data_IF_352141976684
#
_entry.id   IF_352141976684
#
_cell.length_a   1.000
_cell.length_b   1.000
_cell.length_c   1.000
_cell.angle_alpha   90.00
_cell.angle_beta   90.00
_cell.angle_gamma   90.00
#
_symmetry.space_group_name_H-M   'P 1'
#
loop_
_entity.id
_entity.type
_entity.pdbx_description
1 polymer ?
#
# COMPACT_ATOMS: atom_id res chain seq x y z
N UNK A 1 -9.04 12.78 -7.59
CA UNK A 1 -9.21 11.29 -8.90
C UNK A 1 -8.26 11.90 -10.19
N UNK A 2 -8.01 11.36 -10.76
CA UNK A 2 -6.95 11.87 -12.04
C UNK A 2 -7.35 11.01 -13.36
N UNK A 3 -7.57 11.47 -14.61
CA UNK A 3 -7.83 11.64 -15.76
C UNK A 3 -6.72 11.66 -16.61
N UNK A 4 -6.39 10.85 -18.19
CA UNK A 4 -5.74 11.32 -19.09
C UNK A 4 -6.20 12.60 -19.37
N UNK A 5 -5.08 13.93 -19.57
CA UNK A 5 -5.38 14.86 -20.19
C UNK A 5 -6.22 14.51 -21.57
N UNK A 6 -7.44 15.01 -21.66
CA UNK A 6 -8.31 15.52 -22.50
C UNK A 6 -8.96 14.05 -22.89
N UNK A 7 -9.66 13.67 -22.19
CA UNK A 7 -10.15 12.28 -21.99
C UNK A 7 -11.61 12.70 -22.68
N UNK A 8 -11.79 11.37 -23.59
CA UNK A 8 -12.83 11.60 -24.44
C UNK A 8 -13.84 10.79 -24.62
N UNK A 9 -12.83 9.54 -23.20
CA UNK A 9 -14.16 8.36 -23.42
C UNK A 9 -15.25 8.62 -22.63
N UNK A 10 -16.33 7.97 -22.73
CA UNK A 10 -17.59 7.90 -21.96
C UNK A 10 -17.98 6.65 -21.18
N UNK A 11 -17.71 6.94 -19.92
CA UNK A 11 -18.38 6.00 -18.96
C UNK A 11 -19.09 5.18 -19.46
N UNK A 12 -19.30 3.39 -18.69
CA UNK A 12 -20.24 2.65 -19.58
C UNK A 12 -21.04 2.98 -18.27
N UNK A 13 -20.46 3.20 -16.85
CA UNK A 13 -21.35 3.04 -15.85
C UNK A 13 -20.74 4.75 -15.18
N UNK A 14 -21.71 5.40 -14.70
CA UNK A 14 -21.71 6.51 -13.74
C UNK A 14 -22.74 7.18 -12.88
N UNK A 15 -23.00 8.23 -12.64
CA UNK A 15 -24.38 8.59 -11.83
C UNK A 15 -24.33 10.04 -12.17
N UNK A 16 -25.44 11.13 -11.38
CA UNK A 16 -25.51 12.03 -11.29
C UNK A 16 -24.60 13.39 -11.31
N UNK A 17 -23.28 13.04 -10.81
CA UNK A 17 -22.02 13.44 -10.54
C UNK A 17 -21.43 13.84 -11.78
N UNK A 18 -21.51 13.10 -12.93
CA UNK A 18 -21.02 13.29 -14.42
C UNK A 18 -21.28 14.37 -14.73
N UNK A 19 -23.24 14.88 -14.58
CA UNK A 19 -23.85 16.18 -15.29
C UNK A 19 -23.59 16.96 -14.51
N UNK A 20 -22.61 17.28 -13.09
CA UNK A 20 -23.39 18.06 -12.76
C UNK A 20 -22.41 20.02 -12.73
N UNK A 21 -21.02 19.79 -14.11
CA UNK A 21 -20.81 20.79 -14.73
C UNK A 21 -21.69 21.64 -15.84
N UNK A 22 -23.09 20.74 -15.89
CA UNK A 22 -23.71 20.96 -17.24
C UNK A 22 -25.30 21.33 -16.39
N UNK A 23 -25.39 21.58 -15.11
CA UNK A 23 -26.55 21.45 -14.55
C UNK A 23 -27.98 22.78 -15.10
N UNK A 24 -27.27 23.80 -15.48
CA UNK A 24 -28.29 24.88 -16.00
C UNK A 24 -28.61 24.84 -17.37
N UNK A 25 -28.00 24.03 -17.96
CA UNK A 25 -28.19 23.73 -19.85
C UNK A 25 -28.59 22.39 -20.19
N UNK A 26 -29.63 21.84 -19.75
CA UNK A 26 -30.52 20.10 -19.88
C UNK A 26 -30.27 20.48 -21.29
N UNK A 27 -29.77 19.60 -22.29
CA UNK A 27 -30.00 19.09 -23.42
C UNK A 27 -30.43 17.92 -23.09
N UNK A 28 -31.27 17.34 -23.68
CA UNK A 28 -32.08 15.33 -24.11
C UNK A 28 -30.87 14.76 -23.64
N UNK A 29 -29.78 14.52 -23.73
CA UNK A 29 -28.92 13.71 -23.69
C UNK A 29 -27.46 14.41 -22.30
N UNK A 30 -27.04 13.12 -21.80
CA UNK A 30 -25.98 13.40 -20.41
C UNK A 30 -25.04 14.11 -21.15
N UNK A 31 -24.70 15.33 -20.74
CA UNK A 31 -23.82 16.11 -20.81
C UNK A 31 -22.54 15.87 -19.82
N UNK A 32 -21.49 15.42 -20.00
CA UNK A 32 -20.18 14.93 -19.83
C UNK A 32 -19.18 16.12 -19.59
N UNK A 33 -18.80 16.62 -18.17
CA UNK A 33 -17.55 17.17 -17.78
C UNK A 33 -16.26 16.86 -18.51
N UNK A 34 -15.60 17.77 -19.12
CA UNK A 34 -14.08 17.41 -19.45
C UNK A 34 -12.77 17.02 -18.11
N UNK A 35 -13.59 16.71 -17.10
CA UNK A 35 -12.61 16.73 -16.12
C UNK A 35 -13.36 14.95 -15.32
N UNK A 36 -12.39 15.10 -14.48
CA UNK A 36 -13.10 13.70 -13.68
C UNK A 36 -13.86 13.30 -13.08
N UNK A 37 -14.91 14.21 -13.36
CA UNK A 37 -16.45 14.44 -12.78
C UNK A 37 -16.93 13.73 -13.98
N UNK A 38 -16.92 13.20 -14.98
CA UNK A 38 -17.57 12.48 -16.27
C UNK A 38 -17.85 11.15 -15.81
N UNK A 39 -16.64 10.53 -14.87
CA UNK A 39 -16.58 9.08 -14.58
C UNK A 39 -17.01 9.25 -12.97
N UNK A 40 -17.29 10.64 -12.15
CA UNK A 40 -18.22 10.49 -10.71
C UNK A 40 -19.20 9.66 -10.95
N UNK A 41 -19.77 8.99 -9.91
CA UNK A 41 -21.05 7.95 -9.41
C UNK A 41 -22.28 9.20 -9.28
N UNK A 42 -22.08 8.71 -8.16
CA UNK A 42 -23.71 9.41 -7.28
C UNK A 42 -23.18 9.69 -5.99
N UNK A 43 -23.88 10.43 -5.08
CA UNK A 43 -23.82 10.21 -3.76
C UNK A 43 -23.08 9.80 -3.01
N UNK A 44 -22.08 9.84 -2.16
CA UNK A 44 -20.89 8.91 -1.62
C UNK A 44 -20.46 9.88 -0.69
N UNK A 45 -20.29 9.03 0.31
CA UNK A 45 -19.24 9.27 1.63
C UNK A 45 -18.24 9.96 1.71
N UNK A 46 -18.24 11.47 1.74
CA UNK A 46 -16.79 12.11 1.38
C UNK A 46 -15.82 12.21 2.53
N UNK A 47 -16.73 11.81 3.77
CA UNK A 47 -15.80 11.49 5.22
C UNK A 47 -14.43 11.29 4.64
N UNK A 48 -14.00 9.69 3.86
CA UNK A 48 -12.93 9.11 3.70
C UNK A 48 -12.27 10.26 3.08
N UNK A 49 -12.69 11.40 1.58
CA UNK A 49 -11.42 12.08 1.04
C UNK A 49 -11.40 13.54 2.01
N UNK A 50 -12.51 14.12 2.94
CA UNK A 50 -11.67 14.92 3.97
C UNK A 50 -10.47 14.25 5.12
N UNK A 51 -10.61 13.21 5.48
CA UNK A 51 -9.47 12.20 5.96
C UNK A 51 -8.34 12.07 5.39
N UNK A 52 -8.34 11.81 3.68
CA UNK A 52 -7.24 11.98 3.16
C UNK A 52 -6.58 12.88 3.45
N UNK A 53 -7.37 14.27 2.74
CA UNK A 53 -6.90 15.67 3.04
C UNK A 53 -5.92 16.13 4.19
N UNK A 54 -6.68 15.88 5.12
CA UNK A 54 -6.35 15.95 6.47
C UNK A 54 -4.81 15.52 6.71
N UNK A 55 -4.22 14.13 6.25
CA UNK A 55 -3.65 13.66 6.54
C UNK A 55 -2.48 13.96 5.38
N UNK A 56 -3.07 14.67 4.20
CA UNK A 56 -1.74 15.21 3.03
C UNK A 56 -1.57 16.93 3.69
N UNK A 57 -2.39 17.82 4.74
CA UNK A 57 -2.24 18.93 4.78
C UNK A 57 -1.24 18.55 6.17
N UNK A 58 -1.74 17.42 7.10
CA UNK A 58 -0.46 17.32 8.18
C UNK A 58 0.93 17.00 7.54
N UNK A 59 1.26 16.12 6.49
CA UNK A 59 2.31 15.96 5.77
C UNK A 59 3.22 16.63 5.19
N UNK A 60 2.33 17.66 4.68
CA UNK A 60 3.02 18.95 4.16
C UNK A 60 3.61 20.04 5.62
N UNK A 61 2.72 19.79 6.17
CA UNK A 61 2.82 21.18 7.67
C UNK A 61 4.42 20.44 8.33
N UNK A 62 4.46 18.96 8.50
CA UNK A 62 5.73 18.25 9.08
C UNK A 62 6.52 18.22 8.11
N UNK A 63 6.49 18.39 6.94
CA UNK A 63 7.34 18.23 6.27
C UNK A 63 7.84 16.51 5.93
N UNK A 64 6.99 15.67 5.51
CA UNK A 64 7.06 14.74 5.35
C UNK A 64 6.80 14.21 3.90
N UNK A 65 8.10 14.24 3.27
CA UNK A 65 8.21 13.90 1.67
C UNK A 65 8.18 12.05 1.44
N UNK A 66 7.87 12.28 -0.19
CA UNK A 66 7.81 10.77 -0.53
C UNK A 66 9.54 10.63 -0.35
N UNK A 67 10.50 11.40 -0.52
CA UNK A 67 11.84 10.89 -0.30
C UNK A 67 11.95 10.25 1.31
N UNK A 68 10.93 11.14 1.75
CA UNK A 68 11.65 10.89 3.67
C UNK A 68 10.80 9.79 3.93
N UNK A 69 9.94 9.68 3.61
CA UNK A 69 9.16 8.22 3.72
C UNK A 69 10.42 6.96 2.96
N UNK A 70 10.34 6.88 1.77
CA UNK A 70 11.02 5.95 1.26
C UNK A 70 12.44 5.65 1.76
N UNK A 71 13.23 6.79 2.11
CA UNK A 71 14.79 6.43 2.77
C UNK A 71 14.39 5.87 4.31
N UNK A 72 13.04 6.45 5.02
CA UNK A 72 13.08 5.96 6.36
C UNK A 72 12.51 4.19 6.04
N UNK A 73 11.66 4.17 5.35
CA UNK A 73 11.06 2.48 5.16
C UNK A 73 12.46 1.97 4.27
N UNK A 74 13.42 2.09 3.50
CA UNK A 74 14.49 1.56 3.38
C UNK A 74 15.51 0.93 4.79
N UNK A 75 15.63 2.33 5.52
CA UNK A 75 16.55 1.98 6.28
C UNK A 75 15.69 0.89 7.70
N UNK A 76 14.30 0.87 7.62
CA UNK A 76 13.63 -0.23 8.39
C UNK A 76 14.08 -1.76 7.10
N UNK A 77 13.91 -1.70 6.22
CA UNK A 77 14.24 -2.42 5.72
C UNK A 77 15.28 -3.66 5.56
N UNK A 78 16.70 -2.56 5.78
CA UNK A 78 18.45 -3.09 5.78
C UNK A 78 18.11 -3.59 7.57
N UNK A 79 17.46 -2.95 8.70
CA UNK A 79 17.53 -3.58 9.77
C UNK A 79 16.94 -5.00 9.99
N UNK A 80 15.64 -5.28 8.67
CA UNK A 80 15.07 -6.51 8.78
C UNK A 80 15.94 -7.39 8.55
N UNK A 81 16.85 -7.02 7.04
CA UNK A 81 17.15 -7.82 6.72
C UNK A 81 19.12 -8.20 7.12
N UNK A 82 19.43 -7.60 7.86
CA UNK A 82 20.34 -7.92 9.00
C UNK A 82 20.33 -8.57 10.17
N UNK A 83 19.10 -8.17 10.66
CA UNK A 83 18.40 -9.16 11.80
C UNK A 83 18.22 -10.51 11.07
N UNK A 84 17.29 -10.52 9.87
CA UNK A 84 17.45 -11.69 9.30
C UNK A 84 18.44 -12.37 8.94
N UNK A 85 19.46 -12.11 8.29
CA UNK A 85 20.70 -12.63 8.29
C UNK A 85 21.61 -13.29 9.54
N UNK A 86 21.32 -12.20 10.83
CA UNK A 86 21.65 -13.29 11.61
C UNK A 86 21.11 -14.55 12.18
N UNK A 87 19.96 -14.46 11.86
CA UNK A 87 19.06 -15.42 12.15
C UNK A 87 18.85 -16.44 11.65
N UNK A 88 19.08 -17.92 12.23
CA UNK A 88 19.50 -19.11 10.96
C UNK A 88 17.65 -19.60 11.19
N UNK A 89 16.65 -18.44 10.33
CA UNK A 89 15.36 -18.81 10.41
C UNK A 89 15.20 -19.91 9.12
N UNK A 90 14.31 -20.58 9.52
CA UNK A 90 14.55 -22.00 8.19
C UNK A 90 13.31 -21.18 6.68
N UNK A 91 12.74 -20.20 7.07
CA UNK A 91 11.72 -20.32 6.35
C UNK A 91 11.81 -18.65 6.09
N UNK A 92 12.48 -17.86 6.84
CA UNK A 92 12.20 -16.00 6.59
C UNK A 92 13.84 -16.12 6.51
N UNK A 93 14.58 -16.10 5.29
CA UNK A 93 15.85 -16.00 4.68
C UNK A 93 16.06 -15.87 3.52
N UNK A 94 16.98 -15.45 3.24
CA UNK A 94 17.69 -15.26 1.44
C UNK A 94 17.48 -15.97 0.68
N UNK A 95 17.47 -17.23 0.71
CA UNK A 95 16.78 -17.99 -0.54
C UNK A 95 15.09 -18.54 -0.38
N UNK A 96 14.22 -18.02 -0.01
CA UNK A 96 13.31 -18.04 -0.42
C UNK A 96 12.87 -16.68 -0.38
N UNK A 97 13.66 -15.21 -0.63
CA UNK A 97 13.25 -14.57 -0.67
C UNK A 97 12.72 -14.43 -2.37
N UNK A 98 11.44 -14.17 -2.56
CA UNK A 98 11.12 -13.53 -4.34
C UNK A 98 12.08 -12.72 -5.15
N UNK A 99 12.29 -11.55 -4.30
CA UNK A 99 13.38 -10.40 -5.20
C UNK A 99 14.16 -10.73 -4.75
N UNK A 100 15.45 -10.15 -5.03
CA UNK A 100 16.88 -10.01 -5.11
C UNK A 100 17.84 -9.09 -5.12
N UNK A 101 16.75 -7.51 -5.66
CA UNK A 101 17.54 -6.62 -6.12
C UNK A 101 16.58 -5.54 -4.91
N UNK A 102 17.44 -5.60 -3.68
CA UNK A 102 16.91 -4.98 -2.68
C UNK A 102 17.24 -3.82 -2.44
N UNK A 103 18.00 -2.89 -3.05
CA UNK A 103 18.36 -1.57 -3.12
C UNK A 103 17.60 -0.29 -4.20
N UNK A 104 17.30 -1.28 -5.43
CA UNK A 104 16.52 -0.37 -6.05
C UNK A 104 15.50 -0.80 -7.09
N UNK A 105 15.28 -1.73 -6.41
CA UNK A 105 14.22 -2.59 -7.39
C UNK A 105 12.60 -3.32 -6.92
N UNK A 106 12.26 -2.89 -5.37
CA UNK A 106 11.58 -3.22 -4.79
C UNK A 106 10.49 -2.44 -3.99
N UNK A 107 9.81 -2.58 -3.50
CA UNK A 107 8.84 -2.05 -3.06
C UNK A 107 8.34 -2.04 -1.45
N UNK A 108 7.82 -1.58 -0.54
CA UNK A 108 8.22 -1.39 0.90
C UNK A 108 7.94 -2.77 1.69
N UNK A 109 7.66 -3.49 1.17
CA UNK A 109 6.99 -4.97 1.36
C UNK A 109 8.22 -6.14 1.16
N UNK A 110 8.93 -7.05 2.11
CA UNK A 110 9.03 -8.35 1.27
C UNK A 110 8.32 -9.65 1.45
N UNK A 111 8.52 -10.30 0.01
CA UNK A 111 7.54 -11.96 0.27
C UNK A 111 8.49 -12.68 -0.17
N UNK A 112 8.35 -13.79 0.81
CA UNK A 112 8.73 -15.19 1.04
C UNK A 112 8.31 -16.16 0.39
N UNK A 113 8.63 -17.14 -0.58
CA UNK A 113 8.43 -17.76 -0.78
C UNK A 113 8.54 -19.26 0.40
N UNK A 114 6.99 -19.99 0.77
CA UNK A 114 7.11 -20.97 2.24
C UNK A 114 7.49 -22.03 1.27
N UNK A 115 7.27 -22.05 0.23
CA UNK A 115 6.96 -23.46 -0.97
C UNK A 115 5.50 -23.46 -0.88
N UNK A 116 4.91 -24.25 0.19
CA UNK A 116 3.48 -24.42 0.28
C UNK A 116 2.59 -23.80 1.13
N UNK A 117 1.56 -23.80 1.03
CA UNK A 117 0.54 -22.95 1.99
C UNK A 117 0.29 -23.19 3.38
N UNK A 118 0.59 -24.86 3.37
CA UNK A 118 0.43 -24.73 4.85
C UNK A 118 1.47 -24.65 5.93
N UNK A 119 3.03 -24.44 5.18
CA UNK A 119 4.20 -23.82 5.42
C UNK A 119 3.92 -22.46 6.18
N UNK A 120 3.21 -22.01 5.13
CA UNK A 120 3.35 -19.99 4.99
C UNK A 120 1.90 -19.84 6.35
N UNK A 121 1.53 -20.77 6.22
CA UNK A 121 0.08 -20.55 7.26
C UNK A 121 0.23 -20.67 8.75
N UNK A 122 1.23 -22.11 8.78
CA UNK A 122 2.22 -22.14 10.25
C UNK A 122 2.92 -20.91 10.28
N UNK A 123 3.45 -20.52 10.03
CA UNK A 123 4.25 -19.54 9.95
C UNK A 123 4.10 -17.89 10.28
N UNK A 124 2.75 -17.72 9.55
CA UNK A 124 1.65 -16.65 9.59
C UNK A 124 1.07 -16.46 11.48
N UNK A 125 1.23 -18.15 11.52
CA UNK A 125 0.31 -18.33 13.38
C UNK A 125 1.35 -18.28 14.27
N UNK A 126 2.41 -18.62 14.44
CA UNK A 126 3.79 -18.20 15.35
C UNK A 126 3.96 -16.69 15.12
N UNK A 127 4.18 -16.07 14.05
CA UNK A 127 4.28 -14.44 14.02
C UNK A 127 3.00 -13.84 14.43
N UNK A 128 1.84 -14.13 14.63
CA UNK A 128 0.67 -13.59 15.33
C UNK A 128 0.67 -13.83 16.65
N UNK A 129 1.14 -15.13 17.26
CA UNK A 129 1.40 -15.47 18.49
C UNK A 129 2.31 -14.41 19.02
N UNK A 130 3.18 -13.88 18.33
CA UNK A 130 4.45 -13.18 18.71
C UNK A 130 4.03 -11.54 18.68
N UNK A 131 2.53 -11.35 18.69
CA UNK A 131 2.05 -10.08 17.85
C UNK A 131 2.96 -9.44 16.74
N UNK A 132 3.43 -10.23 15.64
CA UNK A 132 3.64 -9.60 14.57
C UNK A 132 2.67 -9.90 13.54
N UNK A 133 2.02 -8.81 13.24
CA UNK A 133 1.14 -9.00 11.78
C UNK A 133 1.75 -9.11 10.44
N UNK A 134 1.41 -9.82 9.58
CA UNK A 134 1.72 -9.99 8.34
C UNK A 134 0.98 -10.46 7.58
N UNK A 135 0.46 -10.28 6.14
CA UNK A 135 0.15 -10.42 4.89
C UNK A 135 0.40 -12.47 4.29
N UNK A 136 -0.66 -13.03 4.18
CA UNK A 136 -0.19 -14.28 3.57
C UNK A 136 -1.54 -14.89 2.19
N UNK A 137 -1.14 -14.79 0.78
CA UNK A 137 -1.39 -15.55 0.02
C UNK A 137 -0.69 -16.87 -0.61
N UNK A 138 -1.75 -17.82 -0.61
CA UNK A 138 -1.18 -18.91 -0.46
C UNK A 138 -0.12 -19.43 0.00
N UNK A 139 1.25 -19.94 -0.91
CA UNK A 139 2.65 -20.32 0.21
C UNK A 139 3.23 -19.26 0.24
N UNK A 140 3.23 -17.79 -0.16
CA UNK A 140 3.93 -16.42 -0.26
C UNK A 140 3.58 -15.91 1.11
N UNK A 141 4.14 -15.80 2.18
CA UNK A 141 3.74 -14.51 3.18
C UNK A 141 4.92 -13.35 3.07
N UNK A 142 3.90 -12.34 3.39
CA UNK A 142 4.42 -10.70 2.86
C UNK A 142 4.24 -10.15 4.23
N UNK A 143 5.39 -9.33 4.64
CA UNK A 143 6.10 -8.32 5.56
C UNK A 143 6.00 -7.38 5.04
N UNK A 144 5.44 -6.15 5.74
CA UNK A 144 5.25 -4.73 5.05
C UNK A 144 6.35 -3.50 6.02
N UNK A 145 6.46 -2.35 5.60
CA UNK A 145 7.42 -1.50 6.21
C UNK A 145 6.65 -0.09 6.02
N UNK A 146 6.36 0.47 6.72
CA UNK A 146 5.72 2.20 7.08
C UNK A 146 6.30 2.93 8.05
N UNK A 147 5.95 3.88 7.27
CA UNK A 147 6.80 5.30 8.27
C UNK A 147 6.15 5.48 9.95
N UNK A 148 5.04 4.60 9.94
CA UNK A 148 4.86 4.56 11.59
C UNK A 148 4.99 3.50 12.34
N UNK A 149 5.92 2.64 12.29
CA UNK A 149 7.36 1.25 12.49
C UNK A 149 8.34 2.35 13.31
N UNK A 150 8.75 1.93 14.65
CA UNK A 150 10.12 2.74 15.51
C UNK A 150 11.23 2.13 14.63
N UNK A 151 12.11 3.69 14.74
CA UNK A 151 12.83 3.93 14.08
C UNK A 151 14.11 2.71 14.56
N UNK A 152 14.13 2.48 16.18
CA UNK A 152 15.05 1.39 16.65
C UNK A 152 14.41 0.14 17.02
N UNK A 153 13.28 -0.24 15.77
CA UNK A 153 12.73 -2.01 15.83
C UNK A 153 13.78 -2.72 15.67
N UNK A 154 13.75 -3.71 16.29
CA UNK A 154 14.94 -4.91 16.10
C UNK A 154 14.63 -5.69 15.41
N UNK A 155 13.33 -6.39 15.08
CA UNK A 155 12.84 -7.57 14.94
C UNK A 155 13.45 -8.84 15.78
N UNK A 156 13.04 -8.46 16.79
CA UNK A 156 13.50 -9.58 17.68
C UNK A 156 12.07 -10.24 17.96
N UNK A 157 10.75 -10.03 17.40
CA UNK A 157 9.39 -10.82 17.55
C UNK A 157 9.68 -11.75 16.55
N UNK A 158 10.37 -11.31 15.54
CA UNK A 158 10.58 -12.08 14.00
C UNK A 158 10.71 -13.37 13.79
N UNK A 159 12.13 -12.74 14.67
CA UNK A 159 13.67 -13.65 14.03
C UNK A 159 13.83 -14.57 15.58
N UNK A 160 13.42 -14.25 16.74
CA UNK A 160 13.92 -14.84 18.17
C UNK A 160 12.68 -15.32 18.24
N UNK A 161 12.84 -16.53 18.89
CA UNK A 161 12.07 -17.93 19.30
C UNK A 161 12.39 -17.46 21.12
#
# INVERSE_FOLDING_TARGET
MTIPANCTLRPVNTGWFAEMAELENRSGEVGYSDNWLRFAGATMDYSTLYKALAIFDLFHREGITIEKIHSYVLNAQTRFLNSMDNSDHPILNRNNLICHDLEEGHGHFFTFNCSQPEISQRVQEELKARAVLCDRRQQFLRVGFAIYHDKDETYQQVFNS
#
